data_IF_276135124896
#
_entry.id   IF_276135124896
#
_cell.length_a   1.000
_cell.length_b   1.000
_cell.length_c   1.000
_cell.angle_alpha   90.00
_cell.angle_beta   90.00
_cell.angle_gamma   90.00
#
_symmetry.space_group_name_H-M   'P 1'
#
loop_
_entity.id
_entity.type
_entity.pdbx_description
1 polymer ?
#
# COMPACT_ATOMS: atom_id res chain seq x y z
N UNK A 1 27.24 -80.97 -17.65
CA UNK A 1 26.99 -81.56 -16.55
C UNK A 1 26.53 -80.97 -15.37
N UNK A 2 25.50 -81.55 -14.55
CA UNK A 2 25.33 -80.52 -13.29
C UNK A 2 26.06 -81.15 -12.30
N UNK A 3 25.84 -80.19 -10.80
CA UNK A 3 25.64 -80.89 -9.29
C UNK A 3 26.20 -79.85 -8.94
N UNK A 4 25.03 -78.63 -8.40
CA UNK A 4 24.25 -78.60 -6.92
C UNK A 4 24.98 -77.94 -5.70
N UNK A 5 24.85 -76.54 -5.45
CA UNK A 5 24.39 -76.59 -4.47
C UNK A 5 24.73 -76.30 -2.67
N UNK A 6 25.26 -75.36 -2.03
CA UNK A 6 24.41 -74.74 -0.43
C UNK A 6 24.79 -73.89 -0.17
N UNK A 7 23.73 -73.33 0.60
CA UNK A 7 23.40 -71.92 1.32
C UNK A 7 24.35 -71.74 2.23
N UNK A 8 24.55 -70.66 2.52
CA UNK A 8 25.14 -70.03 3.76
C UNK A 8 24.50 -68.38 3.99
N UNK A 9 23.49 -68.53 5.32
CA UNK A 9 22.31 -67.66 5.31
C UNK A 9 23.37 -66.48 6.39
N UNK A 10 22.82 -64.97 5.53
CA UNK A 10 23.87 -63.86 6.79
C UNK A 10 22.55 -62.64 6.27
N UNK A 11 22.15 -62.75 7.47
CA UNK A 11 21.34 -61.48 7.74
C UNK A 11 22.05 -60.21 7.80
N UNK A 12 22.32 -59.32 7.25
CA UNK A 12 22.74 -57.51 7.47
C UNK A 12 21.12 -56.64 7.69
N UNK A 13 20.62 -56.35 8.59
CA UNK A 13 19.73 -55.46 8.21
C UNK A 13 20.19 -54.08 7.98
N UNK A 14 20.02 -53.19 6.74
CA UNK A 14 20.30 -51.91 7.10
C UNK A 14 18.81 -50.98 6.77
N UNK A 15 18.50 -50.04 7.44
CA UNK A 15 17.65 -49.66 7.68
C UNK A 15 17.24 -48.53 6.40
N UNK A 16 15.73 -48.27 6.62
CA UNK A 16 14.60 -48.03 5.49
C UNK A 16 15.69 -46.53 6.49
N UNK A 17 16.13 -45.37 5.06
CA UNK A 17 15.94 -43.91 5.28
C UNK A 17 14.96 -43.52 4.79
N UNK A 18 13.69 -43.79 5.45
CA UNK A 18 12.73 -42.51 4.98
C UNK A 18 12.93 -41.09 4.67
N UNK A 19 13.55 -40.73 3.46
CA UNK A 19 13.70 -39.39 2.72
C UNK A 19 12.49 -38.56 3.05
N UNK A 20 12.48 -37.55 4.45
CA UNK A 20 11.58 -36.75 4.39
C UNK A 20 11.29 -35.62 2.96
N UNK A 21 10.53 -35.95 2.63
CA UNK A 21 10.40 -35.11 1.71
C UNK A 21 9.94 -33.97 2.62
N UNK A 22 10.72 -33.00 2.64
CA UNK A 22 9.62 -31.44 3.17
C UNK A 22 9.64 -30.92 2.34
N UNK A 23 7.94 -31.06 1.87
CA UNK A 23 6.88 -29.86 1.17
C UNK A 23 7.25 -28.41 0.88
N UNK A 24 8.26 -28.09 0.31
CA UNK A 24 8.41 -26.80 0.32
C UNK A 24 6.78 -26.01 0.07
N UNK A 25 6.73 -25.69 1.15
CA UNK A 25 5.43 -24.70 1.51
C UNK A 25 6.24 -23.27 0.93
N UNK A 26 5.31 -23.10 -0.75
CA UNK A 26 5.44 -22.06 -0.81
C UNK A 26 4.95 -20.74 -0.46
N UNK A 27 5.20 -20.41 0.63
CA UNK A 27 4.58 -19.36 1.27
C UNK A 27 4.61 -18.51 0.44
N UNK A 28 3.09 -18.13 -0.21
CA UNK A 28 2.86 -17.11 -1.29
C UNK A 28 3.45 -15.79 -0.14
N UNK A 29 4.70 -14.85 -0.81
CA UNK A 29 4.68 -13.51 -0.26
C UNK A 29 3.97 -13.04 -0.84
N UNK A 30 2.48 -12.16 0.16
CA UNK A 30 1.69 -11.22 -0.35
C UNK A 30 2.76 -9.94 -1.72
N UNK A 31 1.72 -9.98 -3.00
CA UNK A 31 2.22 -8.82 -3.38
C UNK A 31 2.37 -7.62 -2.80
N UNK A 32 3.91 -7.28 -3.18
CA UNK A 32 4.30 -5.66 -2.53
C UNK A 32 3.52 -5.04 -2.82
N UNK A 33 2.95 -4.12 -1.76
CA UNK A 33 1.85 -2.97 -1.82
C UNK A 33 2.55 -1.84 -2.65
N UNK A 34 1.38 -0.86 -3.16
CA UNK A 34 2.12 -0.21 -3.82
C UNK A 34 2.59 1.15 -3.02
N UNK A 35 3.99 0.98 -4.09
CA UNK A 35 5.02 1.94 -3.54
C UNK A 35 4.92 3.04 -3.92
N UNK A 36 4.96 4.48 -2.92
CA UNK A 36 4.94 5.83 -3.24
C UNK A 36 5.59 6.33 -3.96
N UNK A 37 5.59 6.71 -5.07
CA UNK A 37 6.33 7.43 -6.20
C UNK A 37 6.16 9.36 -5.91
N UNK A 38 4.87 9.78 -5.88
CA UNK A 38 5.53 11.32 -5.13
C UNK A 38 4.42 11.81 -4.05
N UNK A 39 4.52 12.65 -3.51
CA UNK A 39 3.92 12.91 -2.21
C UNK A 39 3.99 14.42 -2.06
N UNK A 40 2.54 15.49 -1.37
CA UNK A 40 2.92 16.31 -1.03
C UNK A 40 1.97 16.85 0.27
N UNK A 41 2.36 17.63 1.44
CA UNK A 41 2.10 17.89 2.57
C UNK A 41 2.11 19.78 2.84
N UNK A 42 1.04 19.98 3.47
CA UNK A 42 0.46 21.40 3.89
C UNK A 42 0.22 21.34 5.50
N UNK A 43 0.80 22.16 6.30
CA UNK A 43 -0.05 22.33 7.72
C UNK A 43 -0.85 22.99 7.10
N UNK A 44 -2.70 23.37 7.57
CA UNK A 44 -4.02 23.58 7.53
C UNK A 44 -4.03 24.64 8.92
N UNK A 45 -4.02 25.76 8.74
CA UNK A 45 -4.61 26.18 9.45
C UNK A 45 -6.17 26.42 10.29
N UNK A 46 -6.70 26.01 11.41
CA UNK A 46 -7.89 26.05 11.86
C UNK A 46 -8.44 27.36 10.88
N UNK A 47 -9.81 26.90 10.05
CA UNK A 47 -10.90 27.58 9.45
C UNK A 47 -10.49 27.98 8.48
N UNK A 48 -9.40 27.68 7.82
CA UNK A 48 -8.67 27.34 6.16
C UNK A 48 -8.91 26.50 5.48
N UNK A 49 -9.17 26.68 4.22
CA UNK A 49 -9.15 26.00 2.95
C UNK A 49 -8.05 26.30 1.81
N UNK A 50 -7.46 25.80 1.24
CA UNK A 50 -6.84 25.68 -0.01
C UNK A 50 -7.20 24.74 -1.61
N UNK A 51 -6.80 25.06 -2.61
CA UNK A 51 -6.61 24.24 -3.64
C UNK A 51 -5.54 24.53 -4.44
N UNK A 52 -4.92 23.56 -5.52
CA UNK A 52 -3.59 23.48 -5.84
C UNK A 52 -4.57 22.84 -7.19
N UNK A 53 -4.17 23.46 -8.29
CA UNK A 53 -4.31 22.36 -9.68
C UNK A 53 -3.01 22.48 -10.49
N UNK A 54 -2.57 21.49 -10.91
CA UNK A 54 -1.62 21.46 -12.36
C UNK A 54 -2.60 20.93 -13.46
N UNK A 55 -2.00 21.51 -14.85
CA UNK A 55 -2.72 21.71 -16.16
C UNK A 55 -1.61 21.07 -16.54
N UNK A 56 -1.82 20.22 -17.83
CA UNK A 56 -1.13 20.28 -19.04
C UNK A 56 -1.35 21.16 -19.86
N UNK A 57 0.21 22.00 -20.53
CA UNK A 57 0.09 23.05 -21.12
C UNK A 57 -0.91 22.86 -22.66
N UNK A 58 -1.14 21.50 -22.98
CA UNK A 58 -1.31 21.25 -24.34
C UNK A 58 -3.07 21.51 -25.02
N UNK A 59 -3.84 21.68 -24.02
CA UNK A 59 -4.98 21.30 -23.82
C UNK A 59 -6.10 21.90 -22.59
N UNK A 60 -5.58 22.81 -21.50
CA UNK A 60 -6.63 22.68 -20.10
C UNK A 60 -6.62 21.81 -19.43
N UNK A 61 -6.23 20.72 -19.80
CA UNK A 61 -6.69 19.41 -19.14
C UNK A 61 -6.15 19.59 -18.12
N UNK A 62 -6.96 19.02 -16.76
CA UNK A 62 -5.99 19.47 -15.02
C UNK A 62 -5.78 17.76 -14.88
N UNK A 63 -4.16 18.10 -14.97
CA UNK A 63 -3.50 17.01 -14.34
C UNK A 63 -3.79 16.25 -13.16
N UNK A 64 -3.86 17.28 -12.17
CA UNK A 64 -4.22 16.79 -10.84
C UNK A 64 -4.69 17.89 -10.09
N UNK A 65 -5.31 17.93 -8.86
CA UNK A 65 -6.25 19.10 -8.74
C UNK A 65 -6.61 18.33 -6.69
N UNK A 66 -5.54 19.32 -5.74
CA UNK A 66 -5.67 19.04 -4.68
C UNK A 66 -6.36 19.82 -3.96
N UNK A 67 -7.14 19.31 -2.95
CA UNK A 67 -8.28 20.61 -2.08
C UNK A 67 -8.29 20.32 -0.59
N UNK A 68 -8.09 20.95 0.16
CA UNK A 68 -7.44 20.87 1.41
C UNK A 68 -8.22 22.15 2.33
N UNK A 69 -8.26 21.35 3.75
CA UNK A 69 -8.88 22.57 4.73
C UNK A 69 -9.53 21.65 6.15
N UNK A 70 -10.16 22.81 6.95
CA UNK A 70 -10.57 22.70 8.25
C UNK A 70 -11.95 23.26 8.31
N UNK A 71 -12.61 23.14 7.46
CA UNK A 71 -13.92 23.17 7.07
C UNK A 71 -14.79 22.79 6.28
N UNK A 72 -16.39 22.42 6.16
CA UNK A 72 -16.73 22.02 8.26
C UNK A 72 -15.77 20.87 8.81
N UNK A 73 -14.68 20.38 8.58
CA UNK A 73 -13.88 19.33 9.41
C UNK A 73 -12.93 19.35 8.53
N UNK A 74 -11.53 18.53 9.09
CA UNK A 74 -10.34 18.35 8.46
C UNK A 74 -10.49 17.53 7.23
N UNK A 75 -10.06 17.84 6.51
CA UNK A 75 -10.37 16.92 4.76
C UNK A 75 -8.61 17.66 4.37
N UNK A 76 -8.14 16.31 3.55
CA UNK A 76 -8.00 16.03 1.87
C UNK A 76 -8.45 15.63 1.13
N UNK A 77 -8.76 16.14 -0.57
CA UNK A 77 -9.41 15.50 -1.23
C UNK A 77 -8.31 15.36 -2.62
N UNK A 78 -7.78 14.52 -2.98
CA UNK A 78 -7.09 14.76 -4.24
C UNK A 78 -7.29 13.95 -5.23
N UNK A 79 -7.58 14.59 -6.21
CA UNK A 79 -7.50 14.05 -8.16
C UNK A 79 -5.82 13.55 -8.38
N UNK A 80 -5.94 12.59 -9.53
CA UNK A 80 -5.44 12.65 -10.45
C UNK A 80 -5.20 11.72 -11.57
N UNK A 81 -5.73 12.21 -12.65
CA UNK A 81 -5.93 11.32 -13.96
C UNK A 81 -5.68 10.66 -14.43
N UNK A 82 -4.06 10.34 -14.68
CA UNK A 82 -3.84 9.25 -15.22
C UNK A 82 -3.22 8.49 -14.26
N UNK A 83 -2.79 8.58 -12.84
CA UNK A 83 -1.98 7.64 -11.75
C UNK A 83 -2.93 7.42 -10.26
N UNK A 84 -2.70 5.99 -10.43
CA UNK A 84 -3.29 5.55 -8.83
C UNK A 84 -2.88 6.79 -7.45
N UNK A 85 -3.30 6.94 -6.74
CA UNK A 85 -3.38 7.89 -5.65
C UNK A 85 -3.88 7.77 -4.51
N UNK A 86 -3.77 8.56 -3.46
CA UNK A 86 -4.88 8.72 -2.15
C UNK A 86 -4.21 9.80 -1.07
N UNK A 87 -5.29 10.06 -0.53
CA UNK A 87 -5.02 11.60 0.01
C UNK A 87 -5.42 11.26 1.93
N UNK A 88 -4.60 11.97 2.52
CA UNK A 88 -4.54 11.56 4.18
C UNK A 88 -4.84 13.05 4.96
N UNK A 89 -5.23 12.65 5.78
CA UNK A 89 -4.93 14.39 7.22
C UNK A 89 -4.42 13.30 8.50
N UNK A 90 -3.69 14.25 8.84
CA UNK A 90 -3.07 13.96 10.48
C UNK A 90 -3.83 14.99 11.12
N UNK A 91 -4.37 14.74 12.50
CA UNK A 91 -4.31 15.62 13.70
C UNK A 91 -3.17 15.87 14.38
N UNK A 92 -3.47 17.23 15.17
CA UNK A 92 -2.39 18.15 15.69
C UNK A 92 -2.09 17.02 16.70
N UNK A 93 -3.52 16.21 17.35
CA UNK A 93 -2.97 15.12 18.40
C UNK A 93 -2.59 13.38 17.50
N UNK A 94 -1.83 13.75 16.25
CA UNK A 94 -1.19 12.49 16.09
C UNK A 94 -1.98 11.20 15.35
N UNK A 95 -3.53 11.70 15.15
CA UNK A 95 -4.73 10.74 14.57
C UNK A 95 -4.37 10.92 12.69
N UNK A 96 -3.97 9.88 12.32
CA UNK A 96 -4.04 9.76 11.05
C UNK A 96 -5.28 9.33 10.28
N UNK A 97 -6.06 9.61 8.95
CA UNK A 97 -6.86 8.60 8.47
C UNK A 97 -6.71 9.33 7.12
N UNK A 98 -6.72 8.35 6.15
CA UNK A 98 -5.73 7.88 5.28
C UNK A 98 -7.13 7.06 4.26
N UNK A 99 -7.32 7.58 2.99
CA UNK A 99 -8.21 6.71 2.00
C UNK A 99 -7.42 5.36 1.42
N UNK A 100 -8.10 4.79 0.57
CA UNK A 100 -8.11 3.87 0.27
C UNK A 100 -6.83 4.05 -1.43
N UNK A 101 -6.23 3.15 -1.80
CA UNK A 101 -5.75 3.90 -3.12
C UNK A 101 -6.80 3.77 -4.40
N UNK A 102 -6.42 5.14 -4.75
CA UNK A 102 -7.81 5.28 -5.97
C UNK A 102 -7.44 5.10 -7.52
N UNK A 103 -8.15 4.71 -8.15
CA UNK A 103 -7.74 4.40 -9.72
C UNK A 103 -8.34 6.00 -9.76
N UNK A 104 -6.90 6.06 -11.34
CA UNK A 104 -6.83 7.06 -12.36
C UNK A 104 -8.30 8.04 -12.71
N UNK A 105 -7.97 9.26 -12.48
CA UNK A 105 -9.41 9.89 -13.16
C UNK A 105 -10.60 10.14 -11.79
N UNK A 106 -10.57 9.82 -10.92
CA UNK A 106 -11.43 9.86 -9.76
C UNK A 106 -11.03 10.76 -8.40
N UNK A 107 -11.53 10.99 -7.80
CA UNK A 107 -11.17 11.77 -6.47
C UNK A 107 -10.80 10.62 -5.41
N UNK A 108 -9.71 11.04 -4.55
CA UNK A 108 -9.50 10.43 -3.37
C UNK A 108 -10.32 11.03 -2.38
N UNK A 109 -10.44 10.93 -1.45
CA UNK A 109 -11.03 11.47 0.38
C UNK A 109 -10.42 10.71 1.51
N UNK A 110 -10.13 11.85 1.98
CA UNK A 110 -9.55 11.61 3.82
C UNK A 110 -10.29 12.83 4.52
N UNK A 111 -11.00 12.38 5.63
CA UNK A 111 -11.53 13.08 6.61
C UNK A 111 -11.43 12.78 8.11
N UNK A 112 -10.98 14.17 8.93
CA UNK A 112 -11.20 13.86 10.19
C UNK A 112 -11.80 14.98 10.86
N UNK A 113 -11.83 14.77 12.50
CA UNK A 113 -12.09 16.00 13.17
C UNK A 113 -10.73 16.71 13.40
N UNK A 114 -11.20 18.54 13.15
CA UNK A 114 -10.28 18.99 12.66
C UNK A 114 -9.68 19.38 14.62
N UNK A 115 -8.37 19.72 15.19
CA UNK A 115 -8.14 19.86 16.37
C UNK A 115 -8.25 21.78 16.74
N UNK A 116 -9.19 21.81 17.59
CA UNK A 116 -9.86 23.16 17.61
C UNK A 116 -8.84 23.85 18.39
N UNK A 117 -8.45 25.29 17.62
CA UNK A 117 -6.95 26.42 17.91
C UNK A 117 -5.39 25.31 17.68
N UNK A 118 -5.34 24.71 16.69
CA UNK A 118 -3.78 23.84 16.55
C UNK A 118 -4.13 23.58 14.84
N UNK A 119 -3.12 23.42 14.55
CA UNK A 119 -2.14 22.96 13.11
C UNK A 119 -2.48 21.36 13.05
N UNK A 120 -3.01 20.98 12.07
CA UNK A 120 -3.44 19.76 11.27
C UNK A 120 -2.51 19.53 10.41
N UNK A 121 -2.86 18.35 9.70
CA UNK A 121 -2.08 18.45 8.40
C UNK A 121 -2.91 17.44 7.20
N UNK A 122 -2.44 18.24 5.98
CA UNK A 122 -3.50 17.70 5.14
C UNK A 122 -2.22 16.90 4.06
N UNK A 123 -2.35 15.68 3.71
CA UNK A 123 -1.59 15.40 2.51
C UNK A 123 -2.19 14.49 1.20
N UNK A 124 -1.33 14.31 0.21
CA UNK A 124 -1.80 13.56 -1.10
C UNK A 124 -0.39 12.34 -1.45
N UNK A 125 -0.54 11.16 -1.49
CA UNK A 125 0.39 10.93 -2.47
C UNK A 125 0.07 9.90 -3.50
N UNK A 126 0.79 9.69 -4.29
CA UNK A 126 1.07 8.72 -5.65
C UNK A 126 1.22 7.91 -5.74
N UNK A 127 0.93 6.60 -6.25
CA UNK A 127 1.68 5.03 -6.00
C UNK A 127 1.91 4.62 -7.52
N UNK A 128 2.78 3.90 -7.69
CA UNK A 128 3.25 3.33 -9.00
C UNK A 128 2.73 2.07 -8.78
#
# INVERSE_FOLDING_TARGET
MKILSRLATGTLALALMATGTTAANAETLPAPGPTVVESGSVAVQPGTAGTTTSDHSRGFVVESSWSYGTKPRLYSNYFHRSRWHGSSVKTAAGRITQSANTSPGQWSYAYGTATPNRVDYAYYRITS
#
